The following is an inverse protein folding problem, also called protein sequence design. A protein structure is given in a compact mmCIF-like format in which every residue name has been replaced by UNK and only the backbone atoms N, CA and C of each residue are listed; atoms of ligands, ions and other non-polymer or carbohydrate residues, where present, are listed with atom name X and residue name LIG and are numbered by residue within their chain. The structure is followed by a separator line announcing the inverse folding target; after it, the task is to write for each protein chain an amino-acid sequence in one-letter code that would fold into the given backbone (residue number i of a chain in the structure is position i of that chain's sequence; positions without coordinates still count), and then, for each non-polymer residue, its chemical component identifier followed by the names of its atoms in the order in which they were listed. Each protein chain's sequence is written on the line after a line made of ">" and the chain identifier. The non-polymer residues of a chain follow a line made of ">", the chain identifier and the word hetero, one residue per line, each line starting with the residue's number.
data_IF_062049736103
#
_entry.id   IF_062049736103
#
_cell.length_a   1.000
_cell.length_b   1.000
_cell.length_c   1.000
_cell.angle_alpha   90.00
_cell.angle_beta   90.00
_cell.angle_gamma   90.00
#
_symmetry.space_group_name_H-M   'P 1'
#
loop_
_entity.id
_entity.type
_entity.pdbx_description
1 polymer ?
#
# COMPACT_ATOMS: atom_id res chain seq x y z
N UNK A 1 -25.26 -31.56 7.67
CA UNK A 1 -24.55 -31.00 6.83
C UNK A 1 -24.39 -29.46 7.28
N UNK A 2 -23.07 -29.61 7.83
CA UNK A 2 -23.11 -28.15 8.49
C UNK A 2 -22.29 -27.38 7.40
N UNK A 3 -23.67 -26.16 6.86
CA UNK A 3 -23.28 -24.96 5.80
C UNK A 3 -22.20 -24.44 6.83
N UNK A 4 -20.75 -24.23 6.21
CA UNK A 4 -19.58 -23.11 6.44
C UNK A 4 -20.07 -21.85 5.73
N UNK A 5 -20.69 -20.87 7.05
CA UNK A 5 -20.70 -19.65 6.86
C UNK A 5 -19.46 -18.92 6.24
N UNK A 6 -19.33 -19.11 4.63
CA UNK A 6 -17.61 -18.32 4.34
C UNK A 6 -18.20 -16.68 4.59
N UNK A 7 -17.90 -15.92 5.58
CA UNK A 7 -18.16 -14.54 5.54
C UNK A 7 -16.64 -13.69 5.15
N UNK A 8 -16.50 -13.58 4.28
CA UNK A 8 -15.36 -12.28 3.23
C UNK A 8 -15.49 -10.92 4.31
N UNK A 9 -14.22 -10.84 4.71
CA UNK A 9 -13.80 -9.79 5.69
C UNK A 9 -13.14 -9.05 5.07
N UNK A 10 -13.43 -7.90 4.77
CA UNK A 10 -12.63 -6.17 4.14
C UNK A 10 -10.87 -6.88 4.04
N UNK A 11 -10.36 -7.29 5.60
CA UNK A 11 -9.12 -7.32 5.99
C UNK A 11 -8.66 -8.29 4.49
N UNK A 12 -9.15 -9.23 4.36
CA UNK A 12 -8.61 -10.51 3.26
C UNK A 12 -8.02 -9.25 2.01
N UNK A 13 -8.26 -8.58 1.92
CA UNK A 13 -7.89 -7.69 0.56
C UNK A 13 -6.47 -6.21 1.17
N UNK A 14 -6.54 -6.61 2.77
CA UNK A 14 -5.95 -5.06 2.92
C UNK A 14 -4.45 -4.47 2.17
N UNK A 15 -3.55 -5.92 1.55
CA UNK A 15 -2.26 -5.99 0.88
C UNK A 15 -2.51 -5.21 -0.62
N UNK A 16 -2.99 -6.11 -1.42
CA UNK A 16 -2.79 -5.75 -2.31
C UNK A 16 -3.67 -3.92 -2.52
N UNK A 17 -5.15 -3.55 -2.44
CA UNK A 17 -5.58 -2.66 -2.21
C UNK A 17 -4.95 -1.61 -1.48
N UNK A 18 -3.98 -1.53 -0.52
CA UNK A 18 -3.17 -0.53 0.46
C UNK A 18 -2.32 0.07 -0.78
N UNK A 19 -1.64 -1.29 -1.48
CA UNK A 19 -0.55 -0.91 -2.80
C UNK A 19 -1.16 -0.25 -3.69
N UNK A 20 -2.15 -0.70 -4.14
CA UNK A 20 -3.05 0.12 -5.30
C UNK A 20 -3.66 1.55 -4.77
N UNK A 21 -3.91 1.60 -3.80
CA UNK A 21 -4.49 2.94 -3.41
C UNK A 21 -3.18 3.66 -2.84
N UNK A 22 -2.56 3.83 -2.59
CA UNK A 22 -0.81 4.07 -2.60
C UNK A 22 -0.42 4.31 -3.95
N UNK A 23 -0.44 3.58 -5.02
CA UNK A 23 0.31 3.92 -6.14
C UNK A 23 -0.67 4.95 -6.84
N UNK A 24 -1.77 4.51 -7.02
CA UNK A 24 -3.07 5.95 -7.58
C UNK A 24 -3.10 6.87 -7.44
N UNK A 25 -3.22 7.38 -5.71
CA UNK A 25 -3.09 8.22 -5.47
C UNK A 25 -1.44 8.97 -5.33
N UNK A 26 -0.52 8.52 -5.57
CA UNK A 26 0.51 9.21 -5.39
C UNK A 26 0.89 9.53 -6.87
N UNK A 27 0.54 8.66 -8.20
CA UNK A 27 0.74 8.72 -9.37
C UNK A 27 -0.36 10.28 -9.59
N UNK A 28 -1.29 10.67 -8.72
CA UNK A 28 -2.00 11.27 -9.21
C UNK A 28 -1.34 12.83 -8.79
N UNK A 29 -0.79 12.87 -7.22
CA UNK A 29 -0.40 13.68 -6.55
C UNK A 29 0.46 14.57 -7.15
N UNK A 30 1.52 13.38 -7.73
CA UNK A 30 2.60 13.93 -7.71
C UNK A 30 2.87 14.31 -9.37
N UNK A 31 2.47 13.41 -10.46
CA UNK A 31 2.27 13.76 -11.51
C UNK A 31 2.00 15.36 -11.73
N UNK A 32 0.90 15.34 -10.83
CA UNK A 32 -0.16 16.73 -11.13
C UNK A 32 0.44 17.66 -10.40
N UNK A 33 1.59 17.34 -9.17
CA UNK A 33 1.97 18.85 -8.30
C UNK A 33 2.90 19.02 -9.41
N UNK A 34 3.99 18.17 -9.76
CA UNK A 34 5.53 18.14 -10.58
C UNK A 34 4.82 18.85 -11.69
N UNK A 35 3.64 18.75 -12.72
CA UNK A 35 3.15 19.51 -13.88
C UNK A 35 2.54 20.96 -13.07
N UNK A 36 1.47 20.72 -12.35
CA UNK A 36 1.63 22.24 -11.53
C UNK A 36 2.82 23.12 -11.44
N UNK A 37 3.58 22.78 -10.51
CA UNK A 37 4.73 23.53 -10.80
C UNK A 37 5.52 24.13 -11.78
N UNK A 38 5.80 23.46 -12.78
CA UNK A 38 6.63 23.57 -14.02
C UNK A 38 5.51 24.60 -14.82
N UNK A 39 4.20 24.33 -15.03
CA UNK A 39 3.29 24.92 -15.82
C UNK A 39 3.29 26.68 -14.67
N UNK A 40 3.21 26.57 -13.55
CA UNK A 40 3.53 27.99 -13.17
C UNK A 40 4.50 28.86 -13.31
N UNK A 41 5.81 28.40 -13.96
CA UNK A 41 6.91 28.64 -14.06
C UNK A 41 6.68 29.64 -15.23
N UNK A 42 5.78 28.71 -16.59
CA UNK A 42 5.30 29.32 -17.69
C UNK A 42 6.15 28.24 -18.74
N UNK A 43 6.34 27.31 -18.75
CA UNK A 43 7.25 26.65 -19.56
C UNK A 43 6.57 26.94 -21.14
N UNK A 44 7.26 26.38 -22.07
CA UNK A 44 6.80 25.39 -23.03
C UNK A 44 6.05 24.56 -23.43
N UNK A 45 4.78 24.14 -24.14
CA UNK A 45 4.35 22.51 -24.13
C UNK A 45 5.36 21.62 -24.46
N UNK A 46 6.86 22.00 -25.04
CA UNK A 46 7.71 20.46 -25.20
C UNK A 46 8.29 20.33 -23.57
N UNK A 47 8.20 21.24 -22.93
CA UNK A 47 9.07 20.49 -21.47
C UNK A 47 7.52 20.41 -20.29
N UNK A 48 6.29 20.45 -20.32
CA UNK A 48 5.19 20.05 -19.63
C UNK A 48 5.38 18.10 -20.35
N UNK A 49 5.45 18.40 -21.51
CA UNK A 49 5.27 17.25 -22.22
C UNK A 49 6.38 16.58 -21.49
N UNK A 50 7.72 16.46 -21.59
CA UNK A 50 8.67 15.98 -21.42
C UNK A 50 8.78 15.69 -19.32
N UNK A 51 8.40 16.48 -19.21
CA UNK A 51 7.63 16.41 -17.23
C UNK A 51 7.11 15.58 -17.16
N UNK A 52 5.82 15.64 -17.62
CA UNK A 52 4.91 15.08 -17.49
C UNK A 52 5.55 13.07 -17.70
N UNK A 53 5.90 13.00 -19.08
CA UNK A 53 6.51 11.68 -19.24
C UNK A 53 7.39 10.61 -18.74
N UNK A 54 8.18 12.19 -17.76
CA UNK A 54 9.43 11.82 -17.00
C UNK A 54 9.06 11.30 -15.70
N UNK A 55 7.81 12.30 -14.99
CA UNK A 55 7.10 12.17 -13.92
C UNK A 55 6.36 10.52 -13.83
N UNK A 56 5.93 10.22 -15.02
CA UNK A 56 5.29 8.69 -15.11
C UNK A 56 6.47 7.57 -15.21
N UNK A 57 7.54 7.59 -16.07
CA UNK A 57 8.25 6.44 -16.34
C UNK A 57 9.03 6.54 -15.03
N UNK A 58 9.56 7.46 -14.48
CA UNK A 58 10.44 7.18 -12.95
C UNK A 58 9.63 7.36 -12.55
N UNK A 59 8.59 7.41 -11.93
CA UNK A 59 7.79 7.45 -10.83
C UNK A 59 7.02 5.93 -10.83
N UNK A 60 7.33 5.39 -11.93
CA UNK A 60 6.51 3.77 -12.01
C UNK A 60 7.41 2.64 -11.90
N UNK A 61 8.66 3.09 -12.35
CA UNK A 61 10.01 2.75 -12.01
C UNK A 61 10.64 2.63 -10.39
N UNK A 62 10.36 3.75 -9.67
CA UNK A 62 9.93 3.92 -8.72
C UNK A 62 9.62 3.15 -7.47
N UNK A 63 8.41 3.33 -7.42
CA UNK A 63 7.40 2.16 -7.55
C UNK A 63 7.89 0.71 -7.33
N UNK A 64 7.92 0.45 -8.35
CA UNK A 64 8.59 -1.13 -8.56
C UNK A 64 9.76 -0.97 -7.45
N UNK A 65 10.65 -0.50 -7.51
CA UNK A 65 11.70 -0.73 -6.98
C UNK A 65 11.44 -0.98 -5.49
N UNK A 66 11.03 0.21 -5.28
CA UNK A 66 10.66 0.76 -3.97
C UNK A 66 9.79 -0.68 -3.09
N UNK A 67 8.61 -0.86 -3.86
CA UNK A 67 7.40 -1.52 -3.49
C UNK A 67 8.14 -3.72 -3.08
N UNK A 68 9.21 -3.36 -4.48
CA UNK A 68 9.51 -4.76 -4.25
C UNK A 68 10.74 -4.72 -3.08
N UNK A 69 11.84 -4.04 -2.88
CA UNK A 69 12.59 -3.91 -1.88
C UNK A 69 12.05 -4.22 -0.46
N UNK A 70 11.05 -3.05 -0.31
CA UNK A 70 9.98 -3.25 0.96
C UNK A 70 9.66 -4.71 1.27
N UNK A 71 8.94 -5.15 0.23
CA UNK A 71 8.10 -6.19 0.16
C UNK A 71 9.18 -7.80 0.43
N UNK A 72 10.32 -7.43 -0.29
CA UNK A 72 11.27 -8.52 -0.27
C UNK A 72 12.12 -8.80 1.07
N UNK A 73 12.47 -7.14 1.98
CA UNK A 73 12.89 -7.31 3.06
C UNK A 73 11.88 -7.41 3.45
N UNK A 74 10.66 -8.12 4.06
CA UNK A 74 9.60 -8.24 4.97
C UNK A 74 9.52 -9.85 4.43
N UNK A 75 9.59 -10.37 3.51
CA UNK A 75 9.74 -11.94 2.92
C UNK A 75 11.19 -12.58 3.63
N UNK A 76 12.83 -11.73 3.58
CA UNK A 76 13.52 -12.32 4.60
C UNK A 76 13.57 -12.21 5.67
N UNK A 77 12.71 -11.37 6.27
CA UNK A 77 12.85 -11.02 7.24
C UNK A 77 11.57 -12.59 8.14
N UNK A 78 10.86 -12.45 7.40
CA UNK A 78 9.26 -13.99 7.31
C UNK A 78 10.43 -15.28 7.42
N UNK A 79 11.51 -15.67 6.35
CA UNK A 79 12.21 -16.96 6.29
C UNK A 79 12.81 -16.81 7.54
N UNK A 80 13.67 -15.81 7.85
CA UNK A 80 14.74 -15.98 9.07
C UNK A 80 13.87 -16.09 10.14
N UNK A 81 12.51 -15.61 10.87
CA UNK A 81 12.20 -16.36 12.17
C UNK A 81 11.81 -17.53 11.64
N UNK A 82 11.03 -17.76 10.30
CA UNK A 82 10.89 -19.28 10.27
C UNK A 82 12.18 -20.63 10.35
N UNK A 83 13.00 -20.29 9.88
CA UNK A 83 14.77 -20.54 10.14
C UNK A 83 14.94 -20.80 11.64
N UNK A 84 14.46 -20.04 12.52
CA UNK A 84 14.82 -19.40 13.90
C UNK A 84 14.20 -20.48 15.13
N UNK A 85 12.55 -21.02 14.17
CA UNK A 85 11.67 -20.92 14.73
C UNK A 85 11.46 -22.84 14.70
N UNK A 86 12.16 -23.19 13.27
CA UNK A 86 12.60 -24.49 13.20
C UNK A 86 13.74 -24.90 13.93
N UNK A 87 14.82 -24.05 14.09
CA UNK A 87 15.89 -24.57 15.05
C UNK A 87 15.92 -24.74 16.07
N UNK A 88 14.63 -24.08 16.91
CA UNK A 88 14.02 -23.98 18.30
C UNK A 88 13.21 -25.11 18.72
N UNK A 89 12.27 -25.55 17.54
CA UNK A 89 11.48 -26.85 17.85
C UNK A 89 12.45 -28.31 17.70
N UNK A 90 13.38 -27.79 16.69
CA UNK A 90 13.90 -29.61 16.66
C UNK A 90 15.54 -29.65 17.72
N UNK A 91 15.69 -28.55 18.41
CA UNK A 91 16.36 -28.23 19.65
C UNK A 91 15.88 -28.35 21.09
N UNK A 92 14.63 -27.87 21.48
CA UNK A 92 14.14 -27.17 22.60
C UNK A 92 12.51 -27.76 22.11
N UNK A 93 11.90 -28.65 22.05
CA UNK A 93 10.56 -29.58 21.51
C UNK A 93 9.84 -28.88 22.83
N UNK A 94 10.26 -29.21 24.20
CA UNK A 94 9.48 -29.40 25.20
C UNK A 94 9.25 -28.31 25.99
N UNK A 95 10.26 -26.70 25.70
CA UNK A 95 10.16 -25.60 25.68
C UNK A 95 8.71 -24.60 24.85
N UNK A 96 8.98 -24.89 23.28
CA UNK A 96 8.22 -25.04 22.59
C UNK A 96 6.92 -25.19 22.60
N UNK A 97 6.50 -26.05 23.20
CA UNK A 97 4.98 -26.47 23.41
C UNK A 97 4.63 -26.08 24.93
N UNK A 98 5.68 -25.37 25.82
CA UNK A 98 5.18 -24.62 26.89
C UNK A 98 5.19 -23.44 25.99
N UNK A 99 5.31 -22.87 25.28
CA UNK A 99 5.44 -21.48 24.83
C UNK A 99 4.20 -21.33 24.12
N UNK A 100 3.55 -21.85 23.43
CA UNK A 100 2.33 -22.70 22.60
C UNK A 100 1.23 -22.73 23.19
N UNK A 101 1.33 -23.31 24.97
CA UNK A 101 0.48 -23.93 25.70
C UNK A 101 -0.21 -21.72 26.21
N UNK A 102 1.43 -21.32 26.76
CA UNK A 102 1.20 -19.99 27.15
C UNK A 102 0.53 -19.18 26.49
N UNK A 103 0.68 -19.25 25.37
CA UNK A 103 -0.09 -18.15 23.78
C UNK A 103 -1.27 -18.38 24.40
N UNK A 104 -2.07 -20.06 24.14
CA UNK A 104 -3.56 -20.12 24.37
C UNK A 104 -3.73 -20.02 25.73
N UNK A 105 -3.31 -20.31 26.85
CA UNK A 105 -3.63 -19.70 27.99
C UNK A 105 -3.78 -17.98 28.05
N UNK A 106 -3.23 -17.14 27.72
CA UNK A 106 -3.52 -15.83 27.27
C UNK A 106 -4.38 -15.52 26.24
N UNK A 107 -4.76 -15.86 25.54
CA UNK A 107 -6.46 -16.37 24.53
C UNK A 107 -7.44 -16.93 25.98
N UNK A 108 -7.36 -17.22 26.75
CA UNK A 108 -8.53 -17.27 27.78
C UNK A 108 -8.91 -18.41 28.02
N UNK A 109 -7.97 -19.59 27.65
CA UNK A 109 -7.97 -21.29 28.06
C UNK A 109 -7.63 -21.77 28.90
N UNK A 110 -8.42 -22.44 29.66
CA UNK A 110 -7.97 -23.18 31.53
C UNK A 110 -6.19 -23.90 31.10
N UNK A 111 -6.14 -24.17 31.45
CA UNK A 111 -4.28 -24.80 31.51
C UNK A 111 -4.42 -26.17 31.33
N UNK A 112 -5.34 -26.78 31.46
CA UNK A 112 -5.45 -28.35 31.12
C UNK A 112 -5.71 -27.82 29.53
N UNK A 113 -6.78 -27.08 29.63
CA UNK A 113 -6.97 -27.41 27.95
C UNK A 113 -6.52 -26.76 26.86
N UNK A 114 -5.46 -25.65 27.34
CA UNK A 114 -3.95 -25.02 26.57
C UNK A 114 -3.27 -25.75 26.13
N UNK A 115 -2.86 -27.02 26.98
CA UNK A 115 -1.66 -27.67 27.00
C UNK A 115 -2.41 -28.47 25.80
N UNK A 116 -3.16 -28.97 25.98
CA UNK A 116 -4.26 -30.32 25.15
C UNK A 116 -4.11 -29.90 23.25
N UNK A 117 -4.83 -28.17 23.38
CA UNK A 117 -4.37 -27.95 22.04
C UNK A 117 -3.60 -27.66 21.81
N UNK A 118 -2.33 -26.99 22.25
CA UNK A 118 -0.75 -26.85 21.81
C UNK A 118 -0.44 -28.19 21.76
N UNK A 119 -0.48 -29.59 22.83
CA UNK A 119 0.12 -30.57 22.09
C UNK A 119 0.00 -31.04 20.71
N UNK A 120 -2.03 -30.75 20.18
CA UNK A 120 -2.49 -31.38 19.16
C UNK A 120 -2.09 -30.61 18.03
N UNK A 121 -1.98 -29.62 17.79
CA UNK A 121 -1.14 -28.79 17.06
C UNK A 121 -0.13 -29.12 16.31
N UNK A 122 0.85 -28.66 17.72
CA UNK A 122 2.46 -29.39 17.55
C UNK A 122 2.79 -31.23 17.02
N UNK A 123 1.51 -32.19 17.38
CA UNK A 123 1.70 -33.24 16.34
C UNK A 123 1.01 -32.97 15.22
N UNK A 124 0.26 -32.30 14.70
CA UNK A 124 0.17 -32.04 13.27
C UNK A 124 0.72 -31.49 12.66
N UNK A 125 1.57 -30.30 12.71
CA UNK A 125 2.24 -29.10 12.40
C UNK A 125 3.10 -28.19 13.14
N UNK A 126 3.99 -28.71 13.90
CA UNK A 126 4.36 -27.91 14.77
C UNK A 126 4.57 -26.23 14.24
N UNK A 127 5.62 -26.15 13.22
CA UNK A 127 6.09 -25.08 12.50
C UNK A 127 4.77 -24.18 12.09
N UNK A 128 3.94 -24.54 11.12
CA UNK A 128 2.71 -23.89 11.30
C UNK A 128 1.70 -23.49 11.93
N UNK A 129 1.85 -24.40 13.50
CA UNK A 129 1.27 -23.49 14.35
C UNK A 129 2.31 -22.70 14.98
N UNK A 130 3.37 -22.46 15.13
CA UNK A 130 4.05 -21.33 15.55
C UNK A 130 4.03 -20.26 14.99
N UNK A 131 4.42 -20.69 13.91
CA UNK A 131 4.06 -19.39 12.50
C UNK A 131 2.85 -18.35 12.50
N UNK A 132 1.83 -19.30 12.98
CA UNK A 132 0.94 -18.58 12.73
C UNK A 132 0.21 -17.69 14.10
N UNK A 133 0.71 -18.72 14.92
CA UNK A 133 0.49 -18.11 16.66
C UNK A 133 1.36 -17.34 17.35
N UNK A 134 2.46 -17.63 17.29
CA UNK A 134 3.15 -17.01 17.94
C UNK A 134 4.21 -15.76 16.43
N UNK A 135 4.56 -16.05 15.69
CA UNK A 135 5.16 -14.99 14.29
C UNK A 135 3.88 -14.51 13.92
N UNK A 136 2.74 -14.63 13.54
CA UNK A 136 1.91 -14.00 12.63
C UNK A 136 1.69 -14.80 11.29
N UNK A 137 2.16 -15.27 10.98
CA UNK A 137 2.86 -15.66 9.00
C UNK A 137 1.34 -16.94 9.19
N UNK A 138 0.28 -16.03 8.43
CA UNK A 138 -0.65 -17.25 7.59
C UNK A 138 -0.06 -17.13 5.86
N UNK A 139 -0.67 -18.23 5.43
CA UNK A 139 -1.10 -17.87 3.74
C UNK A 139 -1.30 -16.67 3.09
N UNK A 140 -2.23 -15.96 3.98
CA UNK A 140 -2.97 -14.93 3.53
C UNK A 140 -1.92 -13.65 3.75
N UNK A 141 -1.21 -13.43 4.46
CA UNK A 141 -0.40 -12.47 4.90
C UNK A 141 1.01 -12.48 4.49
N UNK A 142 1.57 -13.82 4.07
CA UNK A 142 2.82 -13.90 3.27
C UNK A 142 2.94 -12.93 2.21
N UNK A 143 4.16 -12.45 2.16
CA UNK A 143 5.05 -11.44 1.37
C UNK A 143 4.97 -11.33 0.38
N UNK A 144 4.21 -10.74 -0.62
CA UNK A 144 5.10 -11.51 -2.34
C UNK A 144 5.03 -10.25 -3.16
N UNK A 145 6.91 -10.21 -2.91
CA UNK A 145 7.17 -8.94 -3.36
C UNK A 145 6.63 -8.47 -4.99
N UNK A 146 6.74 -8.94 -5.95
CA UNK A 146 6.74 -9.09 -7.46
C UNK A 146 4.76 -8.71 -7.63
N UNK A 147 3.90 -9.27 -7.22
CA UNK A 147 2.69 -8.77 -7.39
C UNK A 147 2.69 -7.83 -6.23
N UNK A 148 2.87 -7.39 -5.19
CA UNK A 148 3.05 -5.62 -4.74
C UNK A 148 3.53 -4.82 -5.33
N UNK A 149 4.44 -5.08 -6.01
CA UNK A 149 5.25 -4.41 -7.06
C UNK A 149 4.78 -4.22 -8.42
N UNK A 150 4.21 -4.15 -8.93
CA UNK A 150 3.76 -4.71 -10.46
C UNK A 150 2.14 -3.56 -10.02
N UNK A 151 1.16 -4.51 -9.13
CA UNK A 151 0.37 -3.87 -8.86
C UNK A 151 0.37 -2.33 -8.49
N UNK A 152 1.36 -2.09 -7.75
CA UNK A 152 2.05 -0.39 -7.31
C UNK A 152 2.30 0.42 -8.10
N UNK A 153 2.86 -0.55 -9.12
CA UNK A 153 3.13 0.63 -10.52
C UNK A 153 2.15 0.45 -11.23
N UNK A 154 1.72 -0.41 -11.45
CA UNK A 154 0.07 0.31 -12.49
C UNK A 154 -0.91 0.51 -12.38
N UNK A 155 -1.12 0.82 -10.78
CA UNK A 155 -1.82 1.58 -9.98
C UNK A 155 -1.54 3.59 -10.19
N UNK A 156 0.13 3.52 -9.75
CA UNK A 156 0.96 4.33 -9.67
C UNK A 156 0.59 5.26 -11.37
N UNK A 157 0.96 4.60 -12.57
CA UNK A 157 0.17 4.87 -14.32
C UNK A 157 -0.91 4.92 -14.51
N UNK A 158 -2.27 4.19 -13.81
CA UNK A 158 -3.40 5.18 -14.11
C UNK A 158 -3.78 5.86 -13.43
N UNK A 159 -3.08 6.46 -12.16
CA UNK A 159 -3.56 7.78 -11.30
C UNK A 159 -2.80 8.87 -12.15
N UNK A 160 -1.32 8.64 -12.64
CA UNK A 160 -0.38 9.71 -13.29
C UNK A 160 -0.89 9.78 -14.78
N UNK A 161 -1.97 9.41 -15.43
CA UNK A 161 -2.21 9.50 -16.64
C UNK A 161 -3.01 10.52 -16.79
N UNK A 162 -3.89 10.42 -15.31
CA UNK A 162 -5.01 11.86 -15.50
C UNK A 162 -4.39 12.95 -15.50
N UNK A 163 -3.57 13.85 -14.87
CA UNK A 163 -3.34 14.63 -14.92
C UNK A 163 -2.27 14.90 -15.96
N UNK A 164 -1.46 13.83 -16.57
CA UNK A 164 -0.45 14.36 -17.88
C UNK A 164 -1.34 14.63 -19.02
N UNK A 165 -3.08 13.81 -19.77
CA UNK A 165 -3.95 14.06 -20.10
C UNK A 165 -4.30 15.29 -20.17
N UNK A 166 -4.04 15.97 -18.73
CA UNK A 166 -4.98 17.27 -18.62
C UNK A 166 -3.78 18.56 -19.30
N UNK A 167 -2.54 17.61 -18.96
CA UNK A 167 -1.68 19.03 -19.32
C UNK A 167 -1.46 18.56 -20.82
N UNK A 168 -1.79 17.99 -21.62
CA UNK A 168 -1.54 18.08 -23.22
C UNK A 168 -2.30 18.03 -23.53
N UNK A 169 -3.92 18.83 -23.31
CA UNK A 169 -5.15 18.92 -23.78
C UNK A 169 -5.53 20.36 -23.34
N UNK A 170 -4.92 20.85 -22.53
CA UNK A 170 -5.19 22.21 -21.97
C UNK A 170 -4.69 22.74 -22.30
N UNK A 171 -5.08 24.22 -23.09
CA UNK A 171 -3.90 24.88 -24.27
C UNK A 171 -3.62 26.71 -22.77
N UNK A 172 -5.02 26.89 -22.64
CA UNK A 172 -4.72 28.34 -22.06
C UNK A 172 -5.48 28.21 -20.35
N UNK A 173 -5.65 27.43 -19.69
CA UNK A 173 -6.06 27.27 -18.22
C UNK A 173 -5.60 26.44 -17.20
N UNK A 174 -3.88 25.70 -18.02
CA UNK A 174 -3.48 24.89 -17.82
C UNK A 174 -3.36 24.26 -15.65
N UNK A 175 -2.94 24.91 -15.17
CA UNK A 175 -2.72 25.19 -13.44
C UNK A 175 -4.21 24.84 -12.94
N UNK A 176 -5.20 25.57 -13.18
CA UNK A 176 -6.48 25.36 -12.78
C UNK A 176 -6.97 24.24 -13.38
N UNK A 177 -6.58 23.66 -14.60
CA UNK A 177 -7.49 22.59 -14.89
C UNK A 177 -6.72 21.24 -14.67
N UNK A 178 -5.48 21.08 -14.12
CA UNK A 178 -4.83 20.52 -13.31
C UNK A 178 -5.67 20.39 -12.05
N UNK A 179 -5.59 21.53 -11.30
CA UNK A 179 -6.12 21.37 -9.92
C UNK A 179 -7.14 20.82 -9.83
N UNK A 180 -8.07 21.41 -11.03
CA UNK A 180 -10.05 20.55 -10.27
C UNK A 180 -10.15 19.05 -11.24
N UNK A 181 -9.19 18.73 -12.23
CA UNK A 181 -9.02 17.52 -12.66
C UNK A 181 -8.39 16.27 -11.79
N UNK A 182 -7.75 16.65 -10.95
CA UNK A 182 -6.55 16.22 -9.50
C UNK A 182 -7.32 16.32 -8.74
N UNK A 183 -8.06 16.99 -8.28
CA UNK A 183 -9.22 16.75 -7.26
C UNK A 183 -10.60 16.16 -7.05
N UNK A 184 -11.22 16.19 -8.35
CA UNK A 184 -11.81 15.27 -8.57
C UNK A 184 -11.50 13.32 -9.27
N UNK A 185 -10.31 13.35 -9.55
CA UNK A 185 -9.57 12.08 -9.31
C UNK A 185 -9.45 11.77 -7.58
N UNK A 186 -8.63 12.73 -6.76
CA UNK A 186 -8.74 11.98 -5.60
C UNK A 186 -10.16 11.79 -4.75
N UNK A 187 -11.31 12.54 -5.05
CA UNK A 187 -12.47 12.22 -4.85
C UNK A 187 -13.19 11.15 -5.19
N UNK A 188 -13.06 10.90 -6.42
CA UNK A 188 -13.12 9.44 -6.87
C UNK A 188 -12.09 8.10 -6.31
N UNK A 189 -10.90 8.30 -6.26
CA UNK A 189 -10.00 7.44 -5.39
C UNK A 189 -10.35 7.42 -3.98
N UNK A 190 -10.97 8.29 -3.36
CA UNK A 190 -10.96 8.18 -1.66
C UNK A 190 -12.23 7.45 -1.94
N UNK A 191 -13.78 7.59 -2.61
CA UNK A 191 -14.72 6.97 -3.04
C UNK A 191 -14.83 5.37 -3.39
N UNK A 192 -13.39 5.05 -3.97
CA UNK A 192 -13.75 3.57 -4.43
C UNK A 192 -12.63 3.13 -3.44
N UNK A 193 -11.97 3.57 -2.58
CA UNK A 193 -11.01 3.07 -1.78
C UNK A 193 -11.80 2.71 -0.70
N UNK A 194 -12.55 3.66 0.16
CA UNK A 194 -13.48 3.78 0.92
C UNK A 194 -14.45 2.33 0.63
N UNK A 195 -15.53 2.38 -0.65
CA UNK A 195 -16.29 1.53 -0.78
C UNK A 195 -15.83 0.22 -0.64
N UNK A 196 -14.22 -0.14 -1.22
CA UNK A 196 -13.66 -1.46 -0.98
C UNK A 196 -12.68 -2.03 0.00
N UNK A 197 -12.78 -1.05 1.05
CA UNK A 197 -12.41 -1.60 2.67
C UNK A 197 -13.45 -0.89 3.72
N UNK A 198 -14.77 -0.76 3.19
CA UNK A 198 -15.84 -0.78 4.17
C UNK A 198 -15.95 0.52 5.27
N UNK A 199 -14.84 1.82 4.64
CA UNK A 199 -14.83 2.78 5.58
C UNK A 199 -15.58 3.78 5.28
N UNK A 200 -15.87 5.07 6.00
CA UNK A 200 -16.44 6.00 5.82
C UNK A 200 -16.27 6.89 4.61
N UNK A 201 -16.74 7.25 3.75
CA UNK A 201 -16.88 7.86 2.54
C UNK A 201 -16.13 9.00 2.49
N UNK A 202 -16.80 10.18 3.07
CA UNK A 202 -16.70 11.54 3.66
C UNK A 202 -15.46 11.45 4.58
N UNK A 203 -14.96 10.79 5.57
CA UNK A 203 -13.77 11.29 5.85
C UNK A 203 -12.32 10.52 4.65
N UNK A 204 -12.50 9.59 4.49
CA UNK A 204 -11.48 9.24 3.24
C UNK A 204 -11.25 9.79 2.21
N UNK A 205 -12.24 10.71 1.21
CA UNK A 205 -12.49 11.75 0.40
C UNK A 205 -12.15 13.00 0.91
N UNK A 206 -12.24 13.67 2.22
CA UNK A 206 -11.80 14.90 2.35
C UNK A 206 -10.01 14.77 2.83
N UNK A 207 -10.11 13.52 3.31
CA UNK A 207 -8.29 13.16 4.13
C UNK A 207 -7.09 13.28 2.71
N UNK A 208 -7.83 12.39 1.44
CA UNK A 208 -6.73 12.64 0.30
C UNK A 208 -6.77 13.75 -0.34
N UNK A 209 -7.74 14.41 -0.50
CA UNK A 209 -8.04 15.69 -1.36
C UNK A 209 -7.50 16.84 -0.22
N UNK A 210 -7.43 17.03 0.96
CA UNK A 210 -6.72 17.50 1.93
C UNK A 210 -5.25 17.76 1.80
N UNK A 211 -4.55 16.74 1.20
CA UNK A 211 -3.07 16.19 0.87
C UNK A 211 -3.00 16.57 -0.52
N UNK A 212 -3.75 16.40 -1.28
CA UNK A 212 -3.64 17.04 -2.83
C UNK A 212 -3.94 18.15 -2.66
N UNK A 213 -4.82 19.20 -1.82
CA UNK A 213 -4.63 20.43 -2.20
C UNK A 213 -3.43 21.24 -1.69
N UNK A 214 -2.75 20.40 -0.37
CA UNK A 214 -1.70 20.91 -0.04
C UNK A 214 -0.43 20.86 -1.00
N UNK A 215 -0.37 19.55 -1.69
CA UNK A 215 0.70 19.35 -2.39
C UNK A 215 0.65 20.07 -3.48
N UNK A 216 -0.50 20.31 -4.28
CA UNK A 216 -0.54 21.53 -5.37
C UNK A 216 -0.34 23.22 -4.94
N UNK A 217 -0.91 23.35 -3.98
CA UNK A 217 -0.47 24.52 -3.21
C UNK A 217 0.68 25.17 -3.67
N UNK A 218 1.51 24.21 -2.87
CA UNK A 218 2.91 24.17 -2.43
C UNK A 218 3.85 24.05 -3.23
N UNK A 219 3.29 23.11 -4.76
CA UNK A 219 4.41 22.96 -5.80
C UNK A 219 4.15 24.18 -6.67
N UNK A 220 3.00 24.94 -7.08
CA UNK A 220 2.57 26.20 -7.60
C UNK A 220 3.36 27.27 -6.92
N UNK A 221 3.25 27.45 -5.81
CA UNK A 221 4.01 27.83 -5.40
C UNK A 221 5.51 28.04 -5.54
N UNK A 222 5.65 27.22 -5.32
CA UNK A 222 7.69 26.91 -5.76
C UNK A 222 7.51 27.40 -6.96
N UNK A 223 6.74 26.81 -8.26
CA UNK A 223 6.98 26.82 -9.81
C UNK A 223 6.92 28.79 -9.97
N UNK A 224 5.83 29.26 -9.41
CA UNK A 224 6.38 31.02 -9.55
C UNK A 224 6.87 31.23 -8.80
N UNK A 225 7.64 31.10 -7.91
CA UNK A 225 8.60 31.74 -7.38
C UNK A 225 9.95 31.93 -8.56
N UNK A 226 10.09 30.19 -8.66
CA UNK A 226 11.05 30.02 -9.53
C UNK A 226 11.14 30.84 -10.79
N UNK A 227 9.99 30.76 -11.70
CA UNK A 227 9.77 31.67 -12.39
C UNK A 227 9.73 33.23 -12.31
N UNK A 228 9.79 33.19 -11.28
CA UNK A 228 9.96 35.12 -11.21
C UNK A 228 11.62 35.25 -11.05
N UNK A 229 12.50 34.05 -10.80
CA UNK A 229 13.93 34.46 -10.32
C UNK A 229 14.61 33.83 -11.67
N UNK A 230 14.29 33.73 -12.92
CA UNK A 230 14.41 33.75 -13.79
C UNK A 230 13.89 34.79 -15.24
#
# INVERSE_FOLDING_TARGET
>A
MYSYHSERHFSDRNNWLRASVLGANDGLISTASLLTGVAAAAPDFQTLLLTGVSALIGGAVSMVAGEYVSVSSQSDTEKADLHKERYELANNPDAELEELTEIYRRRGLSDPLAAEVAKALMEHDALAAHARDEIGITETSAAQPMQAALASAASFCAGAILPLLVALTASTAIVPALAVSTLCGLAGLGYVSAKLGGAPVVPAVLRVCLWGVAALVITGFIGKLAGVAV
#
